data_IF_528150981029
#
_entry.id   IF_528150981029
#
_cell.length_a   1.000
_cell.length_b   1.000
_cell.length_c   1.000
_cell.angle_alpha   90.00
_cell.angle_beta   90.00
_cell.angle_gamma   90.00
#
_symmetry.space_group_name_H-M   'P 1'
#
loop_
_entity.id
_entity.type
_entity.pdbx_description
1 polymer ?
#
# COMPACT_ATOMS: atom_id res chain seq x y z
N UNK A 1 3.77 -6.01 12.72
CA UNK A 1 2.35 -5.91 12.79
C UNK A 1 2.00 -6.96 11.81
N UNK A 2 1.53 -8.26 12.18
CA UNK A 2 1.37 -9.43 11.34
C UNK A 2 0.92 -8.92 9.44
N UNK A 3 1.51 -10.09 8.82
CA UNK A 3 0.96 -9.78 7.24
C UNK A 3 0.14 -9.46 6.90
N UNK A 4 -1.21 -10.51 7.91
CA UNK A 4 -2.46 -10.78 7.56
C UNK A 4 -2.72 -8.88 7.76
N UNK A 5 -2.75 -8.33 8.79
CA UNK A 5 -3.01 -6.93 8.86
C UNK A 5 -2.41 -6.11 7.97
N UNK A 6 -1.49 -6.00 7.83
CA UNK A 6 -0.19 -5.36 6.99
C UNK A 6 -1.10 -5.64 5.93
N UNK A 7 -1.30 -6.23 5.04
CA UNK A 7 -1.94 -7.04 3.56
C UNK A 7 -3.53 -6.54 3.77
N UNK A 8 -4.04 -6.59 4.69
CA UNK A 8 -5.65 -6.13 4.57
C UNK A 8 -5.42 -4.31 4.71
N UNK A 9 -4.83 -3.68 5.57
CA UNK A 9 -4.57 -2.10 6.01
C UNK A 9 -4.10 -1.62 4.51
N UNK A 10 -3.04 -2.07 3.29
CA UNK A 10 -2.89 -2.03 2.21
C UNK A 10 -4.35 -2.07 1.26
N UNK A 11 -5.04 -3.22 1.17
CA UNK A 11 -6.01 -3.38 0.41
C UNK A 11 -7.29 -2.67 1.03
N UNK A 12 -7.62 -2.27 2.21
CA UNK A 12 -8.80 -1.96 2.74
C UNK A 12 -9.82 -0.73 1.72
N UNK A 13 -8.46 0.59 1.48
CA UNK A 13 -9.72 1.68 0.96
C UNK A 13 -10.03 0.81 -0.62
N UNK A 14 -8.82 0.81 -1.30
CA UNK A 14 -9.59 0.19 -2.63
C UNK A 14 -11.03 -0.92 -2.62
N UNK A 15 -10.95 -1.77 -1.59
CA UNK A 15 -11.98 -2.98 -1.36
C UNK A 15 -13.19 -2.18 -1.26
N UNK A 16 -13.10 -1.33 0.09
CA UNK A 16 -14.36 -0.84 0.60
C UNK A 16 -15.12 0.16 -0.94
N UNK A 17 -14.08 0.59 -1.79
CA UNK A 17 -14.54 1.42 -2.77
C UNK A 17 -15.06 0.16 -3.84
N UNK A 18 -15.14 -1.00 -3.95
CA UNK A 18 -15.47 -2.27 -4.63
C UNK A 18 -14.32 -2.65 -5.72
N UNK A 19 -13.05 -1.87 -5.41
CA UNK A 19 -12.46 -2.53 -6.59
C UNK A 19 -11.23 -2.86 -6.77
N UNK A 20 -10.75 -4.09 -5.31
CA UNK A 20 -10.00 -4.85 -5.33
C UNK A 20 -10.91 -5.85 -4.10
N UNK A 21 -10.59 -6.99 -4.10
CA UNK A 21 -11.01 -8.23 -3.18
C UNK A 21 -12.47 -8.70 -3.29
N UNK A 22 -13.27 -9.42 -2.55
CA UNK A 22 -14.44 -9.68 -3.03
C UNK A 22 -15.50 -9.27 -2.67
N UNK A 23 -16.57 -9.57 -2.80
CA UNK A 23 -17.89 -8.83 -2.39
C UNK A 23 -18.35 -8.20 -1.13
N UNK A 24 -17.75 -8.78 0.12
CA UNK A 24 -17.88 -8.65 1.62
C UNK A 24 -16.87 -7.40 2.37
N UNK A 25 -17.61 -6.37 1.88
CA UNK A 25 -16.61 -5.20 2.24
C UNK A 25 -16.31 -4.89 3.90
N UNK A 26 -17.16 -5.33 4.73
CA UNK A 26 -17.05 -5.23 6.28
C UNK A 26 -15.94 -6.25 7.16
N UNK A 27 -15.72 -7.41 6.54
CA UNK A 27 -15.10 -8.30 7.60
C UNK A 27 -13.35 -7.44 7.52
N UNK A 28 -13.05 -6.85 6.62
CA UNK A 28 -11.46 -6.43 6.55
C UNK A 28 -11.93 -5.77 7.60
N UNK A 29 -12.40 -4.42 7.49
CA UNK A 29 -12.47 -3.64 8.57
C UNK A 29 -12.89 -4.04 9.73
N UNK A 30 -13.77 -4.71 10.69
CA UNK A 30 -13.73 -5.33 11.58
C UNK A 30 -12.24 -5.74 12.09
N UNK A 31 -11.87 -6.40 11.22
CA UNK A 31 -10.57 -7.15 11.38
C UNK A 31 -9.44 -6.00 11.89
N UNK A 32 -9.39 -5.33 11.26
CA UNK A 32 -8.45 -4.24 11.83
C UNK A 32 -8.91 -3.03 12.83
N UNK A 33 -10.29 -3.33 13.13
CA UNK A 33 -11.00 -1.88 14.00
C UNK A 33 -10.04 -3.01 15.66
N UNK A 34 -9.87 -4.38 15.56
CA UNK A 34 -9.67 -5.06 16.79
C UNK A 34 -10.78 -6.76 16.91
N UNK A 35 -11.59 -6.33 16.73
CA UNK A 35 -12.99 -7.37 15.85
C UNK A 35 -12.36 -9.17 16.28
N UNK A 36 -12.44 -10.26 17.43
CA UNK A 36 -11.97 -11.56 17.44
C UNK A 36 -12.33 -12.25 15.54
N UNK A 37 -12.31 -11.62 14.92
CA UNK A 37 -12.22 -12.62 13.71
C UNK A 37 -11.03 -13.47 13.37
N UNK A 38 -11.20 -14.79 13.08
CA UNK A 38 -10.36 -16.17 13.17
C UNK A 38 -9.26 -15.62 11.62
N UNK A 39 -8.39 -15.75 11.64
CA UNK A 39 -6.97 -15.78 10.68
C UNK A 39 -7.51 -16.15 9.85
N UNK A 40 -7.63 -17.55 9.71
CA UNK A 40 -8.03 -18.62 8.91
C UNK A 40 -9.08 -17.77 7.88
N UNK A 41 -10.49 -17.15 8.50
CA UNK A 41 -11.11 -16.43 7.70
C UNK A 41 -10.70 -15.34 6.66
N UNK A 42 -9.68 -14.40 7.24
CA UNK A 42 -9.15 -13.20 6.81
C UNK A 42 -8.24 -13.54 5.65
N UNK A 43 -7.70 -14.84 6.34
CA UNK A 43 -7.11 -15.45 4.89
C UNK A 43 -7.63 -15.41 3.42
N UNK A 44 -8.53 -16.47 4.31
CA UNK A 44 -9.86 -16.91 2.72
C UNK A 44 -9.87 -15.64 2.07
N UNK A 45 -10.16 -14.40 2.58
CA UNK A 45 -10.58 -13.14 2.04
C UNK A 45 -9.37 -12.33 1.47
N UNK A 46 -8.40 -12.45 1.49
CA UNK A 46 -7.17 -11.97 1.03
C UNK A 46 -6.35 -12.34 0.24
N UNK A 47 -6.93 -13.60 -0.05
CA UNK A 47 -6.54 -14.56 -1.13
C UNK A 47 -7.29 -14.68 -2.45
N UNK A 48 -8.57 -13.60 -2.24
CA UNK A 48 -9.24 -13.37 -3.53
C UNK A 48 -8.55 -11.83 -4.03
N UNK A 49 -7.60 -11.61 -3.58
CA UNK A 49 -6.91 -10.24 -3.99
C UNK A 49 -6.51 -10.24 -5.04
N UNK A 50 -7.01 -10.73 -6.52
CA UNK A 50 -6.50 -11.06 -7.42
C UNK A 50 -4.81 -10.34 -8.20
N UNK A 51 -5.03 -9.09 -7.44
CA UNK A 51 -3.87 -8.12 -7.62
C UNK A 51 -2.97 -8.07 -6.45
N UNK A 52 -2.95 -8.28 -5.67
CA UNK A 52 -1.74 -8.62 -4.69
C UNK A 52 -1.24 -9.91 -4.23
N UNK A 53 -2.57 -10.89 -4.15
CA UNK A 53 -2.17 -12.45 -3.42
C UNK A 53 -1.07 -13.31 -4.25
N UNK A 54 -0.93 -12.86 -6.02
CA UNK A 54 -0.67 -13.99 -6.79
C UNK A 54 1.40 -13.46 -6.26
N UNK A 55 1.25 -11.97 -6.34
CA UNK A 55 3.00 -11.33 -5.63
C UNK A 55 2.91 -11.90 -4.43
N UNK A 56 2.66 -12.79 -3.74
CA UNK A 56 2.87 -12.69 -2.39
C UNK A 56 3.35 -14.16 -2.13
N UNK A 57 2.65 -14.47 -3.30
CA UNK A 57 2.87 -16.15 -3.58
C UNK A 57 3.91 -16.97 -4.40
N UNK A 58 4.19 -15.76 -5.03
CA UNK A 58 5.84 -15.73 -5.70
C UNK A 58 7.12 -14.99 -5.08
N UNK A 59 6.80 -14.38 -4.45
CA UNK A 59 8.03 -13.38 -3.48
C UNK A 59 7.83 -14.45 -2.53
N UNK A 60 7.17 -15.16 -2.04
CA UNK A 60 6.96 -16.30 -0.91
C UNK A 60 7.93 -17.45 -1.79
N UNK A 61 7.41 -17.77 -2.50
CA UNK A 61 7.90 -19.00 -3.37
C UNK A 61 9.54 -18.88 -3.80
N UNK A 62 9.49 -17.99 -4.40
CA UNK A 62 11.60 -17.17 -4.60
C UNK A 62 12.40 -17.20 -3.35
N UNK A 63 11.87 -16.69 -2.29
CA UNK A 63 12.70 -16.55 -0.91
C UNK A 63 12.66 -18.17 -0.04
N UNK A 64 11.71 -19.13 -0.57
CA UNK A 64 12.26 -20.30 0.25
C UNK A 64 10.83 -20.32 1.50
N UNK A 65 10.18 -19.13 1.42
CA UNK A 65 9.25 -19.28 3.15
C UNK A 65 7.94 -19.31 2.33
N UNK A 66 7.32 -20.13 3.45
CA UNK A 66 5.96 -21.28 3.93
C UNK A 66 4.82 -20.38 3.35
N UNK A 67 4.62 -19.41 4.24
CA UNK A 67 3.36 -18.35 4.28
C UNK A 67 3.19 -17.14 2.98
N UNK A 68 2.53 -17.03 2.37
CA UNK A 68 2.59 -15.52 1.46
C UNK A 68 1.91 -14.70 2.56
N UNK A 69 1.64 -14.73 3.32
CA UNK A 69 0.89 -13.08 4.06
C UNK A 69 2.42 -13.00 5.78
N UNK A 70 3.49 -14.01 5.55
CA UNK A 70 4.78 -13.55 6.24
C UNK A 70 4.89 -11.55 6.36
N UNK A 71 4.88 -11.04 6.88
CA UNK A 71 5.16 -10.12 7.25
C UNK A 71 6.03 -9.12 6.51
N UNK A 72 7.46 -9.90 6.25
CA UNK A 72 8.10 -9.68 5.28
C UNK A 72 7.73 -9.74 3.73
N UNK A 73 7.16 -10.76 3.36
CA UNK A 73 6.58 -11.42 2.18
C UNK A 73 5.89 -9.77 1.61
N UNK A 74 4.42 -9.70 2.46
CA UNK A 74 3.67 -8.29 2.30
C UNK A 74 4.17 -7.54 1.96
N UNK A 75 5.19 -6.60 3.16
CA UNK A 75 5.97 -5.39 2.85
C UNK A 75 6.87 -5.54 1.66
N UNK A 76 7.46 -6.43 1.15
CA UNK A 76 8.07 -6.64 -0.19
C UNK A 76 7.22 -5.97 -1.54
N UNK A 77 6.18 -6.88 -1.10
CA UNK A 77 5.32 -6.22 -2.45
C UNK A 77 4.82 -4.91 -2.22
N UNK A 78 4.33 -4.39 -1.17
CA UNK A 78 4.07 -3.04 -1.32
C UNK A 78 4.89 -1.71 -1.22
N UNK A 79 6.05 -2.01 -0.04
CA UNK A 79 6.93 -0.54 -0.17
C UNK A 79 8.55 -1.31 -0.42
N UNK A 80 8.61 -2.94 -0.86
CA UNK A 80 9.96 -2.87 -0.91
C UNK A 80 10.70 -3.28 -0.02
N UNK A 81 11.74 -4.54 -0.41
CA UNK A 81 12.92 -4.73 0.42
C UNK A 81 13.34 -6.42 -0.17
N UNK A 82 14.51 -6.29 0.67
CA UNK A 82 15.07 -7.06 0.07
C UNK A 82 14.76 -8.82 -0.58
N UNK A 83 13.88 -8.69 -0.62
CA UNK A 83 13.24 -10.65 -1.20
C UNK A 83 12.76 -10.43 -2.29
N UNK A 84 12.61 -9.23 -2.83
CA UNK A 84 12.29 -8.62 -4.13
C UNK A 84 13.77 -8.87 -4.89
N UNK A 85 14.75 -9.36 -4.42
CA UNK A 85 15.79 -9.26 -5.50
C UNK A 85 15.89 -10.93 -6.26
N UNK A 86 15.29 -11.74 -5.45
CA UNK A 86 14.98 -13.18 -6.17
C UNK A 86 13.82 -13.00 -6.87
N UNK A 87 12.31 -12.15 -5.89
CA UNK A 87 11.49 -12.63 -6.99
C UNK A 87 11.31 -11.23 -8.23
N UNK A 88 11.89 -11.27 -9.17
CA UNK A 88 11.74 -10.36 -10.20
C UNK A 88 11.93 -8.53 -10.33
N UNK A 89 12.26 -8.50 -8.44
CA UNK A 89 12.74 -7.31 -8.50
C UNK A 89 11.45 -6.38 -8.54
N UNK A 90 11.84 -4.74 -9.47
CA UNK A 90 10.99 -4.28 -9.17
C UNK A 90 9.25 -4.65 -9.87
N UNK A 91 9.51 -5.57 -10.74
CA UNK A 91 8.40 -5.74 -11.43
C UNK A 91 7.25 -6.69 -9.96
N UNK A 92 7.35 -7.42 -8.88
CA UNK A 92 6.74 -7.39 -7.82
C UNK A 92 6.95 -6.62 -6.87
N UNK A 93 7.05 -5.46 -7.10
CA UNK A 93 6.71 -4.05 -6.78
C UNK A 93 5.47 -3.36 -6.81
N UNK A 94 4.39 -3.09 -5.84
CA UNK A 94 3.13 -2.47 -6.10
C UNK A 94 3.13 -1.22 -7.37
N UNK A 95 4.26 -0.76 -7.08
CA UNK A 95 4.39 0.31 -8.16
C UNK A 95 4.28 -0.03 -9.54
N UNK A 96 4.98 -1.19 -10.19
CA UNK A 96 4.97 -2.18 -11.48
C UNK A 96 3.37 -2.53 -11.61
N UNK A 97 2.85 -3.13 -10.34
CA UNK A 97 1.37 -3.20 -10.61
C UNK A 97 0.54 -1.84 -11.08
N UNK A 98 0.87 -1.14 -10.15
CA UNK A 98 -0.21 -0.17 -10.78
C UNK A 98 0.30 0.64 -12.04
N UNK A 99 1.76 0.67 -12.17
CA UNK A 99 1.80 1.89 -13.83
C UNK A 99 2.17 1.22 -14.65
N UNK A 100 2.35 -0.37 -14.90
CA UNK A 100 2.65 -1.24 -15.77
C UNK A 100 1.41 -1.89 -16.31
N UNK A 101 0.86 -2.89 -15.23
CA UNK A 101 0.38 -3.60 -15.92
C UNK A 101 -1.38 -3.21 -15.31
N UNK A 102 -1.70 -2.49 -14.48
CA UNK A 102 -3.36 -2.05 -14.27
C UNK A 102 -4.03 -2.72 -13.44
N UNK A 103 -5.41 -1.90 -13.98
CA UNK A 103 -6.23 -2.78 -13.00
C UNK A 103 -6.37 -4.16 -13.61
N UNK A 104 -6.44 -5.29 -12.68
CA UNK A 104 -6.24 -6.72 -13.00
C UNK A 104 -7.86 -7.17 -12.86
N UNK A 105 -9.07 -6.28 -11.98
CA UNK A 105 -10.16 -6.57 -11.92
C UNK A 105 -11.42 -6.42 -13.14
N UNK A 106 -10.35 -5.09 -13.99
CA UNK A 106 -11.21 -4.40 -14.66
C UNK A 106 -12.53 -3.35 -14.05
N UNK A 107 -12.74 -3.39 -12.56
CA UNK A 107 -13.68 -2.41 -11.95
C UNK A 107 -13.10 -1.47 -11.90
N UNK A 108 -12.10 -0.30 -12.72
CA UNK A 108 -11.21 0.76 -12.17
C UNK A 108 -10.43 0.97 -13.83
N UNK A 109 -10.20 1.80 -14.39
CA UNK A 109 -9.08 2.29 -15.28
C UNK A 109 -8.45 3.15 -15.08
N UNK A 110 -7.20 3.15 -14.50
CA UNK A 110 -5.93 3.61 -13.83
C UNK A 110 -5.51 4.19 -14.82
N UNK A 111 -5.75 5.92 -14.79
CA UNK A 111 -5.47 6.67 -15.47
C UNK A 111 -5.13 7.90 -14.49
N UNK A 112 -3.93 8.63 -15.31
CA UNK A 112 -4.20 10.16 -14.55
C UNK A 112 -3.72 10.15 -12.83
N UNK A 113 -4.81 10.98 -12.38
CA UNK A 113 -4.85 10.99 -10.88
C UNK A 113 -5.00 9.51 -9.99
N UNK A 114 -5.59 8.61 -10.70
CA UNK A 114 -5.82 7.60 -10.00
C UNK A 114 -4.54 6.36 -9.73
N UNK A 115 -3.51 6.95 -10.95
CA UNK A 115 -2.28 6.21 -11.16
C UNK A 115 -1.57 6.63 -9.34
N UNK A 116 -1.94 8.17 -9.16
CA UNK A 116 -0.99 8.59 -7.58
C UNK A 116 -2.02 7.75 -6.50
N UNK A 117 -2.93 7.83 -6.68
CA UNK A 117 -4.13 7.47 -5.33
C UNK A 117 -3.65 5.48 -5.52
N UNK A 118 -3.58 5.09 -6.35
CA UNK A 118 -3.65 3.60 -6.14
C UNK A 118 -1.95 3.14 -5.92
N UNK A 119 -0.41 3.96 -6.57
CA UNK A 119 0.91 3.64 -6.10
C UNK A 119 0.73 4.02 -4.58
N UNK A 120 1.30 3.12 -4.07
CA UNK A 120 1.79 3.41 -2.65
C UNK A 120 2.50 4.80 -2.32
N UNK A 121 1.58 5.94 -2.18
CA UNK A 121 2.43 7.49 -1.50
C UNK A 121 3.18 7.21 -0.37
N UNK A 122 4.26 8.15 -0.41
CA UNK A 122 4.98 8.25 1.18
C UNK A 122 5.51 10.02 0.96
N UNK A 123 5.25 10.15 2.73
CA UNK A 123 5.15 11.50 2.53
C UNK A 123 5.90 12.23 4.31
N UNK A 124 6.43 13.31 4.04
CA UNK A 124 6.88 13.31 5.72
C UNK A 124 5.95 14.66 6.38
N UNK A 125 5.53 14.03 7.60
CA UNK A 125 4.32 14.42 8.57
C UNK A 125 4.66 16.15 8.77
N UNK A 126 3.93 17.27 8.23
CA UNK A 126 3.98 18.19 8.44
C UNK A 126 3.17 18.80 9.55
N UNK A 127 2.07 18.55 9.40
CA UNK A 127 1.06 18.88 10.42
C UNK A 127 0.26 17.78 10.79
N UNK A 128 -0.51 17.69 11.68
CA UNK A 128 -1.12 16.30 12.64
C UNK A 128 -2.44 17.42 12.66
N UNK A 129 -3.87 17.41 12.37
CA UNK A 129 -5.16 17.76 12.88
C UNK A 129 -5.68 17.20 13.62
N UNK A 130 -6.16 16.86 14.60
CA UNK A 130 -6.74 15.77 15.26
C UNK A 130 -7.99 17.04 15.90
N UNK A 131 -8.69 16.55 15.33
CA UNK A 131 -10.31 16.94 15.69
C UNK A 131 -11.09 15.76 16.21
N UNK A 132 -11.17 14.55 16.11
CA UNK A 132 -11.26 13.31 16.92
C UNK A 132 -11.02 11.55 16.74
N UNK A 133 -11.65 11.00 16.67
CA UNK A 133 -11.25 9.44 16.06
C UNK A 133 -10.74 9.54 14.39
N UNK A 134 -11.26 10.37 13.80
CA UNK A 134 -10.98 10.66 12.35
C UNK A 134 -9.75 12.28 12.30
N UNK A 135 -8.89 11.75 12.16
CA UNK A 135 -7.52 12.85 11.91
C UNK A 135 -7.27 13.45 10.71
N UNK A 136 -7.03 14.56 10.73
CA UNK A 136 -6.01 14.78 9.20
C UNK A 136 -4.82 15.22 8.79
N UNK A 137 -3.45 14.46 8.54
CA UNK A 137 -2.71 14.49 8.51
C UNK A 137 -2.09 15.53 7.29
N UNK A 138 -1.25 16.52 7.25
CA UNK A 138 -1.13 17.21 6.45
C UNK A 138 0.84 16.09 6.01
N UNK A 139 1.05 16.22 4.67
CA UNK A 139 2.49 15.47 4.18
C UNK A 139 2.73 16.53 3.22
N UNK A 140 4.22 16.25 3.31
CA UNK A 140 4.90 16.78 2.38
C UNK A 140 5.70 15.35 1.28
N UNK A 141 5.08 15.38 0.11
CA UNK A 141 5.49 14.13 -0.83
C UNK A 141 5.71 14.85 -2.38
N UNK A 142 6.10 13.60 -3.08
CA UNK A 142 5.88 14.04 -4.18
C UNK A 142 5.07 13.23 -5.26
N UNK A 143 4.39 13.62 -5.51
CA UNK A 143 3.32 13.08 -6.98
C UNK A 143 3.44 12.71 -8.02
N UNK A 144 2.98 11.85 -8.47
CA UNK A 144 2.82 11.30 -10.23
C UNK A 144 3.25 12.30 -10.76
N UNK A 145 4.03 12.93 -12.17
CA UNK A 145 4.14 14.28 -12.92
C UNK A 145 4.13 13.80 -13.78
N UNK A 146 3.87 14.21 -14.90
CA UNK A 146 4.04 14.00 -16.47
C UNK A 146 2.73 13.31 -17.16
N UNK A 147 2.78 13.48 -18.74
CA UNK A 147 1.56 13.36 -19.67
C UNK A 147 1.94 12.44 -20.80
N UNK A 148 3.44 12.02 -21.01
CA UNK A 148 3.77 10.92 -21.59
C UNK A 148 4.80 10.23 -21.41
N UNK A 149 5.43 10.46 -20.58
CA UNK A 149 6.44 10.57 -19.44
C UNK A 149 6.49 10.46 -17.87
N UNK A 150 6.06 9.64 -17.14
CA UNK A 150 5.94 9.82 -15.61
C UNK A 150 7.00 9.62 -15.22
N UNK A 151 7.12 10.49 -14.31
CA UNK A 151 7.88 10.78 -12.84
C UNK A 151 7.42 11.32 -11.40
N UNK A 152 8.17 11.20 -10.69
CA UNK A 152 8.17 11.77 -9.47
C UNK A 152 8.25 13.26 -9.74
N UNK A 153 7.22 14.39 -9.38
CA UNK A 153 6.96 15.81 -9.71
C UNK A 153 7.69 16.69 -8.70
N UNK A 154 7.60 17.67 -8.07
CA UNK A 154 7.99 18.66 -7.35
C UNK A 154 7.45 18.69 -6.04
N UNK A 155 7.66 18.13 -4.80
CA UNK A 155 7.47 18.14 -3.50
C UNK A 155 6.43 19.07 -3.28
N UNK A 156 5.50 18.60 -3.01
CA UNK A 156 3.96 19.22 -2.68
C UNK A 156 3.65 18.75 -1.52
N UNK A 157 2.14 19.44 -0.77
CA UNK A 157 1.81 19.27 -0.09
C UNK A 157 0.06 18.09 -0.20
N UNK A 158 -0.74 17.37 0.49
CA UNK A 158 -1.37 16.36 0.44
C UNK A 158 -1.96 15.95 1.83
N UNK A 159 -3.20 16.27 1.95
CA UNK A 159 -4.44 16.04 3.01
C UNK A 159 -4.22 14.44 3.29
N UNK A 160 -3.89 13.63 4.00
CA UNK A 160 -4.27 12.32 4.09
C UNK A 160 -4.77 12.00 5.64
N UNK A 161 -6.19 11.34 5.26
CA UNK A 161 -7.19 10.55 6.35
C UNK A 161 -5.88 9.81 6.74
N UNK A 162 -6.06 9.77 8.53
CA UNK A 162 -5.60 9.27 9.28
C UNK A 162 -6.85 8.62 10.27
N UNK A 163 -7.71 7.07 10.20
CA UNK A 163 -8.19 6.57 10.65
C UNK A 163 -7.30 5.81 11.66
N UNK A 164 -8.11 5.72 13.14
CA UNK A 164 -7.00 5.82 14.22
C UNK A 164 -7.80 3.91 14.69
N UNK A 165 -8.85 3.74 14.33
CA UNK A 165 -9.03 1.92 14.18
C UNK A 165 -8.60 1.57 13.51
N UNK A 166 -8.08 1.65 11.86
CA UNK A 166 -7.11 1.29 10.78
C UNK A 166 -5.70 1.19 11.14
N UNK A 167 -5.25 2.54 11.19
CA UNK A 167 -3.48 2.52 12.52
C UNK A 167 -3.93 3.52 13.35
N UNK A 168 -3.23 2.63 14.45
CA UNK A 168 -3.54 2.90 16.17
C UNK A 168 -1.90 3.60 16.37
N UNK A 169 -1.05 3.48 15.75
CA UNK A 169 0.50 3.76 16.00
C UNK A 169 0.36 5.27 15.74
N UNK A 170 0.81 6.01 16.83
CA UNK A 170 0.55 7.41 16.81
C UNK A 170 2.01 8.42 15.52
N UNK A 171 1.01 8.86 15.11
CA UNK A 171 1.68 9.80 13.64
C UNK A 171 2.11 11.39 14.38
N UNK A 172 3.02 11.17 14.21
CA UNK A 172 3.88 13.29 14.80
C UNK A 172 4.58 13.77 13.79
N UNK A 173 4.67 14.49 13.87
CA UNK A 173 5.29 15.76 13.05
C UNK A 173 6.97 15.52 12.77
N UNK A 174 6.98 15.38 11.78
CA UNK A 174 8.76 14.59 10.87
C UNK A 174 8.23 13.19 10.46
N UNK A 175 7.20 12.54 11.17
CA UNK A 175 7.70 11.07 10.97
C UNK A 175 7.57 11.08 9.29
N UNK A 176 7.82 9.71 8.99
CA UNK A 176 7.73 9.42 7.53
C UNK A 176 6.11 8.26 7.44
N UNK A 177 5.76 8.48 6.55
CA UNK A 177 4.75 7.36 6.47
C UNK A 177 4.07 6.78 4.87
N UNK A 178 3.55 5.79 4.88
CA UNK A 178 3.13 5.19 3.46
C UNK A 178 1.45 5.48 3.39
N UNK A 179 0.59 5.78 2.28
CA UNK A 179 -0.47 5.86 2.19
C UNK A 179 -1.22 5.69 1.24
N UNK A 180 -2.24 5.04 0.77
CA UNK A 180 -2.71 4.38 -0.05
C UNK A 180 -4.16 4.79 -0.39
N UNK A 181 -4.60 5.23 -1.35
CA UNK A 181 -5.81 5.44 -1.95
C UNK A 181 -6.14 7.05 -0.79
N UNK A 182 -5.41 7.99 -0.35
CA UNK A 182 -5.46 8.74 0.91
C UNK A 182 -5.63 8.59 1.99
N UNK A 183 -5.40 7.03 2.03
CA UNK A 183 -6.07 6.87 4.01
C UNK A 183 -4.10 6.48 4.26
N UNK A 184 -3.61 6.94 5.62
CA UNK A 184 -2.51 6.45 6.19
C UNK A 184 -2.53 5.02 6.80
N UNK A 185 -1.31 3.94 6.32
CA UNK A 185 -1.21 2.79 6.28
C UNK A 185 0.00 2.31 7.13
N UNK A 186 0.96 2.82 7.16
CA UNK A 186 2.24 2.62 8.07
C UNK A 186 2.46 3.69 8.76
N UNK A 187 4.05 3.77 9.91
CA UNK A 187 4.83 4.78 9.55
C UNK A 187 6.27 3.86 9.30
N UNK A 188 6.75 5.11 8.28
CA UNK A 188 8.08 4.25 7.71
C UNK A 188 9.26 3.91 8.70
N UNK A 189 10.04 3.19 8.54
CA UNK A 189 11.89 3.49 8.83
C UNK A 189 12.20 4.33 7.84
N UNK A 190 13.28 4.94 7.38
CA UNK A 190 14.16 5.58 6.78
C UNK A 190 14.41 4.32 5.34
N UNK A 191 14.59 3.08 6.13
CA UNK A 191 15.36 2.48 5.09
C UNK A 191 13.43 1.81 4.00
N UNK A 192 12.84 1.75 4.42
CA UNK A 192 11.18 1.29 4.12
C UNK A 192 11.06 2.93 3.08
N UNK A 193 11.40 4.37 3.35
CA UNK A 193 11.47 5.44 2.21
C UNK A 193 12.89 5.17 1.15
N UNK A 194 13.23 4.44 1.24
CA UNK A 194 14.48 4.33 0.42
C UNK A 194 14.10 3.31 -0.53
N UNK A 195 13.29 2.47 -0.10
CA UNK A 195 13.18 1.09 -1.13
C UNK A 195 11.80 1.60 -1.31
N UNK A 196 10.61 2.57 -1.14
CA UNK A 196 9.70 2.80 -1.95
C UNK A 196 10.02 3.34 -2.89
N UNK A 197 11.05 4.40 -2.52
CA UNK A 197 11.96 5.46 -3.93
C UNK A 197 12.58 5.01 -4.97
N UNK A 198 13.23 3.93 -4.63
CA UNK A 198 14.31 2.99 -5.24
C UNK A 198 13.30 2.33 -6.40
N UNK A 199 12.34 1.27 -5.90
CA UNK A 199 11.40 0.71 -6.77
C UNK A 199 10.34 1.46 -7.63
N UNK A 200 10.18 2.49 -7.13
CA UNK A 200 9.22 3.50 -7.62
C UNK A 200 9.52 3.79 -8.85
N UNK A 201 11.02 4.45 -8.40
CA UNK A 201 11.74 4.66 -9.56
C UNK A 201 12.32 4.04 -10.60
N UNK A 202 12.82 2.49 -10.82
CA UNK A 202 12.82 1.67 -11.33
C UNK A 202 11.87 1.31 -12.44
N UNK A 203 10.70 1.17 -11.80
CA UNK A 203 8.94 1.22 -12.71
C UNK A 203 9.01 2.66 -13.35
N UNK A 204 8.90 3.58 -12.92
CA UNK A 204 8.79 4.87 -13.50
C UNK A 204 10.00 4.85 -15.13
N UNK A 205 11.17 4.46 -14.81
CA UNK A 205 12.60 4.52 -15.60
C UNK A 205 11.93 3.57 -16.77
N UNK A 206 11.15 2.34 -16.64
CA UNK A 206 10.65 1.13 -17.63
C UNK A 206 9.37 1.53 -18.43
N UNK A 207 8.59 2.73 -17.83
CA UNK A 207 7.60 3.18 -18.89
C UNK A 207 8.18 4.48 -19.81
#
# INVERSE_FOLDING_TARGET
>A
MSGLKLAALYGIKPHSLGFCGPRDKGILLKYLSGENISEKKIRKILEQFKGAYPYYESIAKSNNIKDPFDERVVRAYWIGNKLLAKAGGAKSHHSHHVLVVGSVTGKIVLKGKLLDLCRIGWGRVISVKCKTQSAKIIVKYQPLAGKKKLKLGKLTRKDIDWDRDLLSNVIRVGDWISFHWNQAVEVLRKEDVKNLEKYTKITLNSL
#
